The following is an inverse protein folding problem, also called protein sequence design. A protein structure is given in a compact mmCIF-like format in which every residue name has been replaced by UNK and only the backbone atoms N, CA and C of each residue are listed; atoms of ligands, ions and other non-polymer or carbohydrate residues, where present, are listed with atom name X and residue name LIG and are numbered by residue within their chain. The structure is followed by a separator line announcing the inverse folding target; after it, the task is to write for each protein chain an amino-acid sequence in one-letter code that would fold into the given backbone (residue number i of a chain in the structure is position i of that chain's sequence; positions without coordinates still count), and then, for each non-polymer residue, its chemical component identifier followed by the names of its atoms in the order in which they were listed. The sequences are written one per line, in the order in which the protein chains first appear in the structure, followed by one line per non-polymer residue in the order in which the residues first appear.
data_IF_331883068832
#
_entry.id   IF_331883068832
#
_cell.length_a   1.000
_cell.length_b   1.000
_cell.length_c   1.000
_cell.angle_alpha   90.00
_cell.angle_beta   90.00
_cell.angle_gamma   90.00
#
_symmetry.space_group_name_H-M   'P 1'
#
loop_
_entity.id
_entity.type
_entity.pdbx_description
1 polymer ?
#
# COMPACT_ATOMS: atom_id res chain seq x y z
N UNK A 1 -2.62 -6.79 -18.20
CA UNK A 1 -3.03 -7.20 -16.67
C UNK A 1 -1.85 -7.42 -15.39
N UNK A 2 -1.89 -7.02 -14.50
CA UNK A 2 -1.02 -7.03 -13.14
C UNK A 2 -1.65 -7.88 -12.12
N UNK A 3 -0.76 -8.34 -11.58
CA UNK A 3 -1.57 -8.77 -10.06
C UNK A 3 0.23 -8.93 -9.41
N UNK A 4 -0.07 -8.30 -8.11
CA UNK A 4 1.16 -8.27 -6.79
C UNK A 4 0.66 -8.89 -5.37
N UNK A 5 1.36 -8.97 -5.13
CA UNK A 5 0.78 -10.37 -4.21
C UNK A 5 2.06 -10.12 -3.06
N UNK A 6 1.73 -10.32 -1.42
CA UNK A 6 2.50 -10.81 -0.66
C UNK A 6 3.90 -12.03 -0.95
N UNK A 7 4.84 -11.53 -0.70
CA UNK A 7 5.74 -12.70 -1.32
C UNK A 7 7.23 -12.59 -0.94
N UNK A 8 7.45 -13.59 0.21
CA UNK A 8 8.73 -13.80 1.02
C UNK A 8 9.84 -14.52 -0.27
N UNK A 9 11.08 -13.36 -0.76
CA UNK A 9 11.86 -14.26 -1.46
C UNK A 9 12.53 -14.69 -0.94
N UNK A 10 12.80 -15.22 0.51
CA UNK A 10 14.20 -16.28 1.28
C UNK A 10 13.09 -17.48 1.76
N UNK A 11 11.92 -17.34 2.03
CA UNK A 11 11.54 -19.02 2.56
C UNK A 11 10.04 -19.04 2.66
N UNK A 12 9.33 -19.97 2.88
CA UNK A 12 7.78 -20.79 2.65
C UNK A 12 7.34 -19.91 3.87
N UNK A 13 8.07 -19.30 4.83
CA UNK A 13 7.29 -19.17 5.80
C UNK A 13 6.58 -17.11 5.65
N UNK A 14 5.81 -16.60 6.54
CA UNK A 14 5.50 -15.03 6.52
C UNK A 14 6.95 -14.44 7.50
N UNK A 15 7.03 -13.50 6.60
CA UNK A 15 8.18 -12.78 7.09
C UNK A 15 8.63 -11.99 5.77
N UNK A 16 9.56 -10.96 5.87
CA UNK A 16 10.52 -10.18 4.80
C UNK A 16 9.48 -9.84 3.69
N UNK A 17 8.36 -9.37 3.54
CA UNK A 17 7.32 -8.91 2.89
C UNK A 17 7.85 -8.07 1.97
N UNK A 18 7.67 -8.36 0.58
CA UNK A 18 7.60 -7.52 -0.52
C UNK A 18 6.43 -7.86 -1.55
N UNK A 19 6.00 -7.11 -2.41
CA UNK A 19 5.56 -7.07 -3.39
C UNK A 19 5.77 -7.84 -4.62
N UNK A 20 5.35 -9.18 -4.76
CA UNK A 20 5.71 -9.75 -5.76
C UNK A 20 4.80 -9.60 -6.88
N UNK A 21 5.18 -9.76 -8.08
CA UNK A 21 4.79 -8.95 -9.09
C UNK A 21 4.79 -10.03 -10.55
N UNK A 22 3.61 -10.44 -10.98
CA UNK A 22 3.13 -11.09 -12.60
C UNK A 22 2.52 -10.44 -13.36
N UNK A 23 2.40 -10.65 -14.35
CA UNK A 23 1.77 -9.82 -15.80
C UNK A 23 1.02 -11.05 -16.73
N UNK A 24 -0.13 -10.71 -17.15
CA UNK A 24 -0.77 -11.64 -17.87
C UNK A 24 -1.59 -10.88 -18.98
N UNK A 25 -1.69 -11.29 -19.92
CA UNK A 25 -2.94 -10.66 -21.42
C UNK A 25 -3.81 -11.68 -21.14
N UNK A 26 -4.20 -12.53 -20.06
CA UNK A 26 -6.22 -13.39 -20.14
C UNK A 26 -6.03 -13.68 -19.10
N UNK A 27 -5.72 -13.01 -18.13
CA UNK A 27 -5.23 -13.29 -17.11
C UNK A 27 -5.58 -14.88 -16.32
N UNK A 28 -5.39 -15.62 -16.97
CA UNK A 28 -5.18 -17.44 -16.78
C UNK A 28 -3.80 -17.81 -16.59
N UNK A 29 -2.80 -17.09 -17.37
CA UNK A 29 -1.30 -17.92 -18.14
C UNK A 29 -0.33 -16.14 -17.72
N UNK A 30 0.11 -16.71 -16.57
CA UNK A 30 1.20 -15.36 -15.90
C UNK A 30 2.41 -15.39 -16.45
N UNK A 31 3.01 -14.65 -16.42
CA UNK A 31 4.90 -14.33 -16.44
C UNK A 31 5.16 -13.39 -15.30
N UNK A 32 5.91 -14.11 -14.33
CA UNK A 32 6.59 -13.67 -13.50
C UNK A 32 7.16 -12.70 -13.58
N UNK A 33 7.11 -11.48 -12.77
CA UNK A 33 8.01 -10.08 -12.69
C UNK A 33 9.27 -9.96 -11.59
N UNK A 34 10.17 -9.09 -11.34
CA UNK A 34 10.93 -8.89 -10.40
C UNK A 34 10.15 -8.28 -9.19
N UNK A 35 10.15 -8.80 -8.20
CA UNK A 35 9.04 -7.70 -7.13
C UNK A 35 9.39 -6.44 -6.93
N UNK A 36 8.28 -5.77 -6.58
CA UNK A 36 8.93 -4.73 -6.73
C UNK A 36 8.59 -3.53 -4.85
N UNK A 37 8.95 -3.02 -4.76
CA UNK A 37 9.53 -2.31 -3.36
C UNK A 37 10.13 -3.31 -2.48
N UNK A 38 11.45 -3.77 -3.29
CA UNK A 38 12.89 -4.27 -2.53
C UNK A 38 13.48 -3.08 -1.90
N UNK A 39 14.15 -3.67 -0.74
CA UNK A 39 15.44 -3.11 -0.44
C UNK A 39 14.66 -1.81 0.93
N UNK A 40 13.99 -2.29 1.97
CA UNK A 40 12.96 -1.29 2.80
C UNK A 40 13.65 -0.34 3.53
N UNK A 41 13.28 1.28 3.06
CA UNK A 41 13.66 2.09 4.20
C UNK A 41 13.42 1.55 6.09
N UNK A 42 14.02 2.70 6.87
CA UNK A 42 13.91 2.20 8.37
C UNK A 42 12.54 2.52 8.36
N UNK A 43 11.23 3.42 7.75
CA UNK A 43 9.72 3.23 8.25
C UNK A 43 9.32 1.99 7.74
N UNK A 44 9.73 1.31 7.21
CA UNK A 44 9.58 -0.09 6.51
C UNK A 44 9.85 -1.49 6.77
N UNK A 45 10.55 -1.43 7.74
CA UNK A 45 11.72 -2.12 8.08
C UNK A 45 10.83 -3.80 8.60
N UNK A 46 9.86 -3.71 8.47
CA UNK A 46 8.77 -5.10 8.93
C UNK A 46 8.54 -5.55 7.68
N UNK A 47 8.27 -4.70 6.74
CA UNK A 47 8.40 -4.97 5.34
C UNK A 47 6.64 -3.94 4.73
N UNK A 48 6.42 -4.50 3.39
CA UNK A 48 5.50 -3.65 2.59
C UNK A 48 4.51 -4.59 2.66
N UNK A 49 3.20 -4.35 3.40
CA UNK A 49 2.42 -4.60 3.13
C UNK A 49 0.97 -4.83 1.91
N UNK A 50 0.02 -5.42 1.88
CA UNK A 50 -1.22 -5.58 1.39
C UNK A 50 -1.27 -3.95 1.17
N UNK A 51 -2.18 -3.39 -0.27
CA UNK A 51 -2.95 -2.79 -0.80
C UNK A 51 -3.61 -2.43 -2.15
N UNK A 52 -3.73 -1.10 -2.70
CA UNK A 52 -4.58 -1.14 -3.67
C UNK A 52 -3.69 -0.37 -4.39
N UNK A 53 -4.21 -0.58 -5.78
CA UNK A 53 -3.36 0.74 -6.60
C UNK A 53 -4.49 1.83 -6.68
N UNK A 54 -3.91 3.17 -6.94
CA UNK A 54 -5.39 4.12 -6.89
C UNK A 54 -4.64 4.69 -7.68
N UNK A 55 -6.13 5.79 -8.55
CA UNK A 55 -5.82 7.00 -9.15
C UNK A 55 -6.17 8.13 -8.32
N UNK A 56 -5.33 8.70 -7.77
CA UNK A 56 -5.34 9.84 -7.16
C UNK A 56 -4.83 11.36 -8.36
N UNK A 57 -6.20 12.20 -7.92
CA UNK A 57 -5.78 13.15 -9.14
C UNK A 57 -5.26 12.89 -10.43
N UNK A 58 -5.51 11.83 -11.25
CA UNK A 58 -5.36 11.42 -12.60
C UNK A 58 -3.78 10.45 -12.24
N UNK A 59 -3.02 10.66 -11.42
CA UNK A 59 -1.82 9.90 -11.42
C UNK A 59 -1.84 8.34 -11.00
N UNK A 60 -1.49 7.26 -11.13
CA UNK A 60 -1.63 5.93 -10.55
C UNK A 60 -0.18 5.87 -9.73
N UNK A 61 -0.80 5.63 -8.59
CA UNK A 61 -0.11 5.43 -7.45
C UNK A 61 -0.24 3.61 -6.80
N UNK A 62 0.70 3.15 -6.00
CA UNK A 62 0.74 2.17 -5.27
C UNK A 62 0.11 2.22 -3.74
N UNK A 63 -1.09 2.38 -3.20
CA UNK A 63 -1.34 3.10 -2.03
C UNK A 63 -0.96 1.43 -1.25
N UNK A 64 -0.12 1.47 0.21
CA UNK A 64 0.42 0.19 0.56
C UNK A 64 0.37 0.18 2.15
N UNK A 65 0.29 -0.69 2.73
CA UNK A 65 0.63 -0.47 4.50
C UNK A 65 2.36 -0.64 4.57
N UNK A 66 2.97 0.36 5.07
CA UNK A 66 4.31 0.09 5.54
C UNK A 66 4.50 0.00 6.75
N UNK A 67 5.49 -1.31 7.54
CA UNK A 67 5.28 -1.51 8.53
C UNK A 67 6.55 -1.69 9.36
N UNK A 68 7.20 -0.67 10.54
CA UNK A 68 8.61 -1.09 11.24
C UNK A 68 8.90 -1.66 11.59
N UNK A 69 10.15 -1.95 12.35
CA UNK A 69 10.58 -2.74 12.93
C UNK A 69 9.74 -3.05 14.42
N UNK A 70 9.35 -2.89 14.75
CA UNK A 70 8.14 -1.99 15.71
C UNK A 70 6.86 -2.87 16.01
N UNK A 71 6.48 -3.01 14.67
CA UNK A 71 4.69 -3.44 13.81
C UNK A 71 4.34 -2.66 14.16
N UNK A 72 4.47 -1.32 14.29
CA UNK A 72 3.30 0.15 13.79
C UNK A 72 2.91 0.00 12.21
N UNK A 73 1.94 -0.04 12.45
CA UNK A 73 1.50 0.09 10.91
C UNK A 73 1.39 1.47 10.62
N UNK A 74 1.43 1.95 9.24
CA UNK A 74 1.43 2.91 8.62
C UNK A 74 0.98 3.15 6.88
N UNK A 75 0.49 4.30 6.08
CA UNK A 75 0.29 4.23 4.68
C UNK A 75 1.20 5.11 3.90
N UNK A 76 1.81 4.35 2.93
CA UNK A 76 2.37 4.70 2.56
C UNK A 76 1.93 4.65 1.03
N UNK A 77 2.92 5.75 -0.21
CA UNK A 77 2.80 5.72 -1.19
C UNK A 77 3.62 4.96 -2.55
N UNK A 78 3.62 4.22 -3.49
CA UNK A 78 4.66 4.16 -4.21
C UNK A 78 4.09 4.54 -6.26
N UNK A 79 4.74 5.01 -6.92
CA UNK A 79 4.39 5.52 -8.17
C UNK A 79 5.41 4.81 -9.43
N UNK A 80 4.98 4.24 -10.77
CA UNK A 80 5.44 3.59 -11.07
C UNK A 80 6.59 4.58 -12.18
N UNK A 81 7.87 4.11 -12.40
CA UNK A 81 9.09 4.68 -13.08
C UNK A 81 8.23 5.18 -14.56
N UNK A 82 7.42 4.41 -14.79
CA UNK A 82 7.05 4.21 -16.77
C UNK A 82 5.80 3.38 -16.59
N UNK A 83 4.95 3.35 -17.98
CA UNK A 83 3.98 2.91 -17.98
C UNK A 83 3.96 1.44 -18.07
N UNK A 84 5.19 0.78 -18.21
CA UNK A 84 5.47 -0.89 -17.96
C UNK A 84 4.92 -1.36 -16.36
N UNK A 85 4.80 -0.39 -15.31
CA UNK A 85 4.56 -0.99 -14.34
C UNK A 85 5.56 -1.57 -13.61
N UNK A 86 6.89 -2.10 -14.22
CA UNK A 86 7.41 -3.17 -13.56
C UNK A 86 8.48 -2.68 -12.56
N UNK A 87 8.82 -0.94 -12.71
CA UNK A 87 9.73 -0.76 -11.87
C UNK A 87 8.89 0.07 -10.62
N UNK A 88 9.09 0.82 -9.59
CA UNK A 88 8.02 1.45 -8.53
C UNK A 88 8.82 2.43 -7.36
N UNK A 89 9.01 3.53 -7.59
CA UNK A 89 9.60 4.25 -6.93
C UNK A 89 8.51 4.72 -5.61
N UNK A 90 9.32 4.83 -4.04
CA UNK A 90 8.79 5.05 -3.07
C UNK A 90 8.34 6.43 -2.79
N UNK A 91 7.36 6.90 -2.34
CA UNK A 91 7.13 8.66 -2.36
C UNK A 91 8.13 8.98 -1.14
N UNK A 92 8.83 10.46 -1.74
CA UNK A 92 9.71 11.03 -0.59
C UNK A 92 8.98 11.45 0.62
N UNK A 93 7.66 11.35 0.43
CA UNK A 93 6.42 11.93 1.57
C UNK A 93 6.57 10.61 2.61
N UNK A 94 6.55 9.67 2.04
CA UNK A 94 6.07 8.72 3.13
C UNK A 94 6.99 8.56 4.81
N UNK A 95 5.80 8.51 5.07
CA UNK A 95 5.09 8.01 5.57
C UNK A 95 3.76 8.61 5.02
N UNK A 96 2.71 8.62 4.23
CA UNK A 96 2.15 9.34 3.80
C UNK A 96 0.67 9.75 4.78
N UNK A 97 0.67 8.24 5.81
CA UNK A 97 -0.41 8.30 6.70
C UNK A 97 0.32 7.86 8.03
N UNK A 98 1.13 9.08 8.81
CA UNK A 98 1.46 8.38 9.77
C UNK A 98 1.61 7.29 10.97
N UNK A 99 0.60 7.74 11.26
CA UNK A 99 -0.25 7.21 12.03
C UNK A 99 -1.96 6.92 12.09
N UNK A 100 -2.60 6.29 12.71
CA UNK A 100 -4.17 5.97 13.03
C UNK A 100 -4.48 7.36 13.92
N UNK A 101 -5.77 7.63 14.22
CA UNK A 101 -6.49 8.55 14.90
C UNK A 101 -6.06 7.15 16.39
N UNK A 102 -6.71 8.67 17.19
CA UNK A 102 -6.51 7.91 18.73
C UNK A 102 -7.79 7.17 18.89
N UNK A 103 -7.57 6.08 19.74
CA UNK A 103 -8.79 4.87 19.66
C UNK A 103 -8.37 3.85 19.17
N UNK A 104 -7.20 3.87 17.76
CA UNK A 104 -6.60 2.82 17.05
C UNK A 104 -5.69 2.27 17.45
N UNK A 105 -5.28 1.09 17.56
CA UNK A 105 -4.23 0.48 18.08
C UNK A 105 -3.11 0.46 16.47
N UNK A 106 -1.74 0.92 16.63
CA UNK A 106 -0.94 1.21 15.32
C UNK A 106 -0.61 0.23 14.72
N UNK A 107 -0.92 -1.62 15.30
CA UNK A 107 -0.86 -2.77 14.76
C UNK A 107 -1.72 -3.06 13.87
N UNK A 108 -3.11 -2.50 14.21
CA UNK A 108 -4.79 -2.62 13.30
C UNK A 108 -4.84 -1.54 12.67
N UNK A 109 -3.61 -0.85 11.69
CA UNK A 109 -4.78 0.19 11.33
C UNK A 109 -3.54 -0.49 9.99
N UNK A 110 -4.38 -0.93 8.77
CA UNK A 110 -3.90 -1.44 7.35
C UNK A 110 -4.85 -1.53 6.17
N UNK A 111 -4.16 -1.43 5.07
CA UNK A 111 -4.66 -2.61 3.88
C UNK A 111 -5.83 -1.32 3.19
N UNK A 112 -5.00 -0.10 2.86
CA UNK A 112 -5.88 0.95 1.96
C UNK A 112 -6.39 0.51 0.62
N UNK A 113 -7.73 0.46 0.67
CA UNK A 113 -8.59 0.17 -0.18
C UNK A 113 -8.16 1.14 -1.47
N UNK A 114 -8.40 0.47 -2.87
CA UNK A 114 -8.56 1.88 -4.12
C UNK A 114 -9.11 2.86 -3.91
N UNK A 115 -8.70 3.98 -4.37
CA UNK A 115 -9.09 5.79 -4.27
C UNK A 115 -10.55 5.89 -4.63
N UNK A 116 -11.66 6.16 -4.83
CA UNK A 116 -12.68 6.86 -5.54
C UNK A 116 -13.81 7.82 -5.18
N UNK A 117 -13.83 8.43 -6.42
CA UNK A 117 -14.30 9.96 -6.24
C UNK A 117 -15.67 9.90 -5.72
N UNK A 118 -15.94 10.98 -5.00
CA UNK A 118 -17.46 11.33 -4.37
C UNK A 118 -17.35 12.73 -4.21
N UNK A 119 -18.45 14.20 -5.12
CA UNK A 119 -18.90 14.89 -4.93
C UNK A 119 -17.56 15.83 -4.77
N UNK A 120 -17.07 15.61 -6.26
CA UNK A 120 -15.66 16.25 -6.30
C UNK A 120 -14.68 16.28 -5.48
N UNK A 121 -14.55 15.38 -4.53
CA UNK A 121 -13.22 15.18 -3.88
C UNK A 121 -12.98 13.39 -3.96
N UNK A 122 -11.66 12.98 -3.73
CA UNK A 122 -11.49 11.55 -3.52
C UNK A 122 -10.65 10.97 -1.82
N UNK A 123 -10.94 9.37 -2.09
CA UNK A 123 -11.39 9.26 -0.71
C UNK A 123 -10.66 7.45 -0.78
N UNK A 124 -10.14 7.33 0.19
CA UNK A 124 -9.72 5.49 0.63
C UNK A 124 -10.32 5.32 1.68
N UNK A 125 -10.55 4.26 2.21
CA UNK A 125 -10.55 3.39 3.26
C UNK A 125 -9.20 2.71 3.76
N UNK A 126 -9.05 2.41 4.83
CA UNK A 126 -8.18 1.87 5.63
C UNK A 126 -9.18 0.98 6.95
N UNK A 127 -9.05 -0.16 6.60
CA UNK A 127 -9.05 -1.33 7.75
C UNK A 127 -8.44 -1.21 9.03
N UNK A 128 -9.39 -0.91 9.97
CA UNK A 128 -8.70 -0.96 11.52
C UNK A 128 -9.05 -1.46 12.49
N UNK A 129 -9.01 -1.21 13.54
CA UNK A 129 -9.47 -1.46 14.90
C UNK A 129 -9.72 0.05 16.02
N UNK A 130 -10.81 0.43 16.10
CA UNK A 130 -11.45 1.75 17.06
C UNK A 130 -12.53 1.09 17.88
N UNK A 131 -12.10 1.33 19.28
CA UNK A 131 -12.43 1.32 20.56
C UNK A 131 -12.93 -0.02 20.50
N UNK A 132 -11.79 -1.26 19.92
CA UNK A 132 -12.08 -2.77 20.01
C UNK A 132 -12.94 -3.49 19.10
N UNK A 133 -13.44 -2.51 17.77
CA UNK A 133 -14.59 -2.66 17.11
C UNK A 133 -13.86 -2.80 15.52
N UNK A 134 -14.55 -3.61 14.64
CA UNK A 134 -13.94 -3.63 13.46
C UNK A 134 -14.56 -2.44 12.70
N UNK A 135 -13.30 -1.19 11.52
CA UNK A 135 -13.87 -0.19 11.08
C UNK A 135 -13.13 -0.28 10.37
N UNK A 136 -13.48 0.94 9.31
CA UNK A 136 -13.35 1.44 7.77
C UNK A 136 -12.89 2.97 8.18
N UNK A 137 -11.09 3.32 8.17
CA UNK A 137 -10.94 4.90 8.70
C UNK A 137 -11.18 5.63 6.86
N UNK A 138 -11.88 6.79 6.95
CA UNK A 138 -11.81 6.68 5.82
C UNK A 138 -10.87 8.15 5.48
N UNK A 139 -10.10 8.15 4.44
CA UNK A 139 -8.97 9.55 4.43
C UNK A 139 -9.72 9.69 3.23
N UNK A 140 -9.82 11.64 3.12
CA UNK A 140 -9.80 12.18 1.88
C UNK A 140 -7.82 12.89 1.18
N UNK A 141 -8.17 12.71 0.18
CA UNK A 141 -7.02 13.07 -0.65
C UNK A 141 -7.39 13.90 -1.09
N UNK A 142 -6.27 15.08 -0.83
CA UNK A 142 -5.84 16.09 -1.54
C UNK A 142 -4.67 15.93 -2.50
N UNK A 143 -3.79 15.02 -2.41
CA UNK A 143 -3.10 14.35 -3.20
C UNK A 143 -2.50 12.99 -2.87
N UNK A 144 -1.98 12.34 -3.85
CA UNK A 144 -1.57 10.90 -3.58
C UNK A 144 -0.45 10.94 -2.06
N UNK A 145 0.01 11.82 -2.04
CA UNK A 145 0.95 11.81 -0.51
C UNK A 145 0.32 12.91 0.18
N UNK A 146 -1.23 13.51 0.31
CA UNK A 146 -1.35 13.75 0.98
C UNK A 146 -3.08 13.84 1.46
N UNK A 147 -2.91 13.22 2.40
CA UNK A 147 -4.37 12.27 3.16
C UNK A 147 -4.67 13.13 4.27
N UNK A 148 -5.96 13.20 4.70
CA UNK A 148 -6.86 13.77 5.95
C UNK A 148 -8.22 13.40 5.95
#
# INVERSE_FOLDING_TARGET
YHVFFQHNERAATWGNIVWGHATSTDLARWTREPPILRDPPPYEAGGAWSGSLARVGGRLAALYTCVDGARANRQCAAFPEDATLRRWVRAVENPVVAAPPPGVPGSLFRDPTEAFAWRGRTYAGVGASLDGRGAVLLYEAASATNWT
#
